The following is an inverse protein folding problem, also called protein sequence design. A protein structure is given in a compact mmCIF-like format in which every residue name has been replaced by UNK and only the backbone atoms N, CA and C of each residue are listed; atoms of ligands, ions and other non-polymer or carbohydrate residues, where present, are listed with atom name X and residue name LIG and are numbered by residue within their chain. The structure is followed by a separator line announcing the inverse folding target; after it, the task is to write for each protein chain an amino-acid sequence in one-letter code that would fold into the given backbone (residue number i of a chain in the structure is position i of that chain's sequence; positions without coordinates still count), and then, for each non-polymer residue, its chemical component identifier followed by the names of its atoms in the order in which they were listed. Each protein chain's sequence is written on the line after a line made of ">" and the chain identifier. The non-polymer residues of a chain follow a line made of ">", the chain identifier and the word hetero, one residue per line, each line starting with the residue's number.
data_IF_001903388430
#
_entry.id   IF_001903388430
#
_cell.length_a   1.000
_cell.length_b   1.000
_cell.length_c   1.000
_cell.angle_alpha   90.00
_cell.angle_beta   90.00
_cell.angle_gamma   90.00
#
_symmetry.space_group_name_H-M   'P 1'
#
loop_
_entity.id
_entity.type
_entity.pdbx_description
1 polymer ?
#
# COMPACT_ATOMS: atom_id res chain seq x y z
N UNK A 1 31.85 3.17 -52.21
CA UNK A 1 30.89 4.70 -51.83
C UNK A 1 29.91 4.28 -51.02
N UNK A 2 30.07 4.54 -49.52
CA UNK A 2 29.38 4.32 -48.65
C UNK A 2 27.93 5.59 -48.52
N UNK A 3 26.85 5.12 -48.13
CA UNK A 3 25.60 5.72 -48.75
C UNK A 3 25.32 6.83 -47.16
N UNK A 4 25.53 7.60 -47.29
CA UNK A 4 25.27 8.74 -46.42
C UNK A 4 23.92 8.99 -45.72
N UNK A 5 22.99 7.84 -46.10
CA UNK A 5 21.51 7.76 -45.84
C UNK A 5 21.53 7.19 -44.82
N UNK A 6 22.42 6.11 -44.58
CA UNK A 6 22.30 5.29 -42.95
C UNK A 6 22.17 6.34 -41.66
N UNK A 7 23.24 6.99 -41.80
CA UNK A 7 23.36 7.95 -40.56
C UNK A 7 22.50 8.56 -40.00
N UNK A 8 21.76 9.30 -41.48
CA UNK A 8 20.61 9.87 -41.45
C UNK A 8 19.22 9.27 -40.34
N UNK A 9 19.32 7.80 -41.01
CA UNK A 9 17.81 7.39 -40.15
C UNK A 9 18.27 7.15 -38.95
N UNK A 10 19.33 6.43 -38.19
CA UNK A 10 20.08 6.33 -37.03
C UNK A 10 19.84 7.88 -35.96
N UNK A 11 19.85 8.67 -36.74
CA UNK A 11 19.88 10.22 -36.18
C UNK A 11 18.61 10.72 -35.57
N UNK A 12 17.94 10.18 -37.16
CA UNK A 12 16.10 10.63 -36.92
C UNK A 12 15.30 9.62 -35.45
N UNK A 13 16.05 8.69 -35.64
CA UNK A 13 15.89 7.50 -34.80
C UNK A 13 15.83 7.63 -33.22
N UNK A 14 17.52 8.30 -33.51
CA UNK A 14 17.77 8.58 -31.79
C UNK A 14 16.80 10.20 -30.84
N UNK A 15 16.85 10.81 -32.50
CA UNK A 15 16.14 12.08 -32.16
C UNK A 15 14.15 11.89 -32.13
N UNK A 16 13.62 10.74 -32.68
CA UNK A 16 12.84 10.33 -31.75
C UNK A 16 12.20 9.42 -30.70
N UNK A 17 13.32 8.83 -30.05
CA UNK A 17 13.76 8.52 -29.16
C UNK A 17 13.35 9.82 -27.80
N UNK A 18 14.31 10.79 -27.99
CA UNK A 18 15.10 12.15 -27.62
C UNK A 18 13.54 12.81 -27.33
N UNK A 19 12.52 12.99 -28.16
CA UNK A 19 11.12 13.42 -28.48
C UNK A 19 9.80 12.80 -28.02
N UNK A 20 10.05 11.52 -27.71
CA UNK A 20 9.15 11.02 -26.74
C UNK A 20 8.67 11.79 -25.71
N UNK A 21 8.24 11.95 -25.14
CA UNK A 21 7.74 12.23 -23.67
C UNK A 21 8.16 10.81 -23.01
N UNK A 22 9.06 10.67 -22.06
CA UNK A 22 8.97 9.56 -21.18
C UNK A 22 7.49 10.18 -20.43
N UNK A 23 6.70 9.46 -20.20
CA UNK A 23 5.10 9.56 -19.85
C UNK A 23 5.90 8.82 -18.55
N UNK A 24 5.65 9.42 -17.45
CA UNK A 24 5.88 8.33 -16.19
C UNK A 24 4.70 7.46 -16.12
N UNK A 25 5.35 6.08 -16.08
CA UNK A 25 4.77 4.92 -16.07
C UNK A 25 4.78 4.36 -14.88
N UNK A 26 3.47 4.90 -13.52
CA UNK A 26 3.42 4.29 -12.45
C UNK A 26 3.16 2.53 -12.55
N UNK A 27 3.35 2.20 -11.73
CA UNK A 27 2.91 1.14 -11.36
C UNK A 27 2.86 0.58 -9.69
N UNK A 28 2.45 -0.13 -9.52
CA UNK A 28 2.09 -0.97 -8.13
C UNK A 28 3.08 -1.95 -7.73
N UNK A 29 4.18 -1.50 -7.47
CA UNK A 29 5.11 -2.63 -6.15
C UNK A 29 5.19 -2.50 -5.08
N UNK A 30 5.57 -3.59 -5.24
CA UNK A 30 5.31 -4.24 -3.80
C UNK A 30 6.13 -3.59 -2.45
N UNK A 31 7.48 -2.92 -2.64
CA UNK A 31 8.53 -1.77 -1.88
C UNK A 31 8.87 -1.14 -2.70
N UNK A 32 9.59 -0.64 -1.25
CA UNK A 32 10.51 0.73 -1.80
C UNK A 32 11.98 0.22 -2.61
N UNK A 33 11.67 -1.40 -2.71
CA UNK A 33 13.41 -2.31 -3.28
C UNK A 33 12.83 -2.26 -4.46
N UNK A 34 11.42 -2.83 -4.78
CA UNK A 34 10.96 -3.08 -6.41
C UNK A 34 11.33 -1.69 -7.20
N UNK A 35 10.85 -0.53 -6.36
CA UNK A 35 10.19 0.55 -6.93
C UNK A 35 11.85 0.84 -7.59
N UNK A 36 12.65 1.16 -6.39
CA UNK A 36 14.21 1.41 -6.53
C UNK A 36 15.09 1.05 -8.07
N UNK A 37 14.62 -0.67 -7.46
CA UNK A 37 15.35 -1.46 -9.42
C UNK A 37 14.83 -1.11 -10.47
N UNK A 38 13.88 -0.84 -10.51
CA UNK A 38 12.96 -0.50 -11.78
C UNK A 38 13.37 1.01 -12.11
N UNK A 39 13.66 1.67 -11.38
CA UNK A 39 14.24 3.57 -11.35
C UNK A 39 12.85 4.10 -11.74
N UNK A 40 11.63 3.59 -11.16
CA UNK A 40 10.18 3.77 -11.08
C UNK A 40 9.65 5.14 -9.79
N UNK A 41 11.21 5.97 -9.91
CA UNK A 41 10.80 6.97 -8.46
C UNK A 41 9.38 6.94 -8.56
N UNK A 42 8.80 7.70 -9.45
CA UNK A 42 6.88 8.13 -8.74
C UNK A 42 5.92 7.51 -8.46
N UNK A 43 6.29 6.01 -8.61
CA UNK A 43 5.23 4.86 -8.29
C UNK A 43 4.92 4.79 -6.35
N UNK A 44 3.64 4.94 -6.92
CA UNK A 44 3.23 4.01 -5.00
C UNK A 44 3.51 2.74 -4.86
N UNK A 45 3.89 2.15 -4.25
CA UNK A 45 4.05 0.86 -3.68
C UNK A 45 2.98 0.67 -2.71
N UNK A 46 2.85 -1.13 -2.38
CA UNK A 46 1.71 -1.86 -1.42
C UNK A 46 2.71 -1.28 0.24
N UNK A 47 3.69 -1.15 0.13
CA UNK A 47 4.15 -0.31 1.70
C UNK A 47 3.72 0.62 1.99
N UNK A 48 4.15 1.81 0.61
CA UNK A 48 3.09 3.24 0.69
C UNK A 48 1.90 3.27 1.17
N UNK A 49 1.11 3.03 0.64
CA UNK A 49 -0.36 2.63 0.50
C UNK A 49 -0.58 1.85 1.89
N UNK A 50 0.19 0.97 2.86
CA UNK A 50 -0.78 0.13 3.69
C UNK A 50 -0.11 1.17 4.92
N UNK A 51 0.97 1.93 4.85
CA UNK A 51 2.00 2.86 5.95
C UNK A 51 0.80 4.23 6.06
N UNK A 52 0.54 4.22 5.01
CA UNK A 52 -0.15 5.43 4.58
C UNK A 52 -1.72 5.45 5.60
N UNK A 53 -2.13 4.28 4.78
CA UNK A 53 -3.33 3.73 5.71
C UNK A 53 -3.48 3.66 6.92
N UNK A 54 -2.51 3.08 7.32
CA UNK A 54 -3.10 2.91 9.02
C UNK A 54 -2.29 4.54 9.51
N UNK A 55 -1.76 5.57 8.96
CA UNK A 55 -1.24 6.08 9.58
C UNK A 55 -2.44 7.09 9.99
N UNK A 56 -3.36 7.48 8.92
CA UNK A 56 -4.79 7.81 8.52
C UNK A 56 -5.65 7.42 9.78
N UNK A 57 -5.76 6.39 9.57
CA UNK A 57 -6.73 5.64 10.25
C UNK A 57 -6.63 5.92 11.72
N UNK A 58 -5.17 5.67 11.97
CA UNK A 58 -4.89 5.90 13.93
C UNK A 58 -5.16 7.33 14.41
N UNK A 59 -4.68 8.39 13.09
CA UNK A 59 -5.19 9.78 13.38
C UNK A 59 -6.72 10.28 14.05
N UNK A 60 -7.28 9.16 12.71
CA UNK A 60 -8.82 9.96 12.89
C UNK A 60 -9.13 9.21 14.15
N UNK A 61 -8.57 8.04 14.37
CA UNK A 61 -9.17 7.12 15.71
C UNK A 61 -8.76 8.00 17.17
N UNK A 62 -6.94 8.56 17.14
CA UNK A 62 -6.83 10.29 17.76
C UNK A 62 -7.72 11.11 18.35
N UNK A 63 -8.37 11.62 17.18
CA UNK A 63 -9.44 12.80 17.05
C UNK A 63 -10.34 12.16 17.60
N UNK A 64 -10.90 10.66 17.26
CA UNK A 64 -12.73 10.87 17.71
C UNK A 64 -12.43 10.33 19.41
N UNK A 65 -11.10 9.88 19.80
CA UNK A 65 -10.93 9.33 21.16
C UNK A 65 -10.75 10.32 22.43
N UNK A 66 -11.63 10.12 23.05
CA UNK A 66 -11.39 11.28 24.04
C UNK A 66 -9.87 11.44 24.69
N UNK A 67 -9.08 12.64 24.66
CA UNK A 67 -7.90 12.73 24.92
C UNK A 67 -7.25 12.33 26.43
N UNK A 68 -6.41 11.46 27.15
CA UNK A 68 -6.33 10.86 28.42
C UNK A 68 -6.00 12.10 29.45
N UNK A 69 -5.41 13.37 28.64
CA UNK A 69 -5.19 14.42 29.50
C UNK A 69 -6.11 15.72 29.13
N UNK A 70 -6.67 15.84 30.35
CA UNK A 70 -7.70 17.10 30.44
C UNK A 70 -7.04 18.19 29.29
N UNK A 71 -8.15 18.12 27.95
CA UNK A 71 -7.87 19.98 27.51
C UNK A 71 -7.07 19.93 25.91
N UNK A 72 -6.46 18.87 25.56
CA UNK A 72 -5.94 19.16 24.21
C UNK A 72 -6.54 17.82 23.25
N UNK A 73 -7.04 18.50 22.19
CA UNK A 73 -7.83 17.95 21.14
C UNK A 73 -7.16 17.63 19.68
N UNK A 74 -6.76 16.91 18.82
CA UNK A 74 -5.73 17.02 17.95
C UNK A 74 -7.27 17.50 17.06
N UNK A 75 -6.17 18.58 16.08
CA UNK A 75 -7.65 19.02 14.83
C UNK A 75 -6.61 18.80 13.73
N UNK A 76 -7.74 18.28 12.47
CA UNK A 76 -7.43 18.10 11.54
C UNK A 76 -6.48 18.87 10.98
N UNK A 77 -6.44 20.31 11.08
CA UNK A 77 -5.46 20.93 10.59
C UNK A 77 -3.97 21.10 11.05
N UNK A 78 -3.55 20.45 12.51
CA UNK A 78 -2.40 20.11 12.62
C UNK A 78 -1.72 19.29 11.56
N UNK A 79 -2.12 18.31 10.78
CA UNK A 79 -1.28 17.41 9.93
C UNK A 79 -2.07 17.38 8.84
N UNK A 80 -3.17 18.70 8.16
CA UNK A 80 -3.15 19.05 6.90
C UNK A 80 -1.89 19.47 6.05
N UNK A 81 -1.75 18.78 5.06
CA UNK A 81 -0.21 19.06 3.89
C UNK A 81 0.80 18.75 4.70
N UNK A 82 0.75 18.18 5.32
CA UNK A 82 1.97 17.36 6.34
C UNK A 82 2.13 15.65 5.87
N UNK A 83 2.99 15.10 5.60
CA UNK A 83 3.20 13.72 5.58
C UNK A 83 3.35 13.57 6.96
N UNK A 84 2.32 12.14 6.88
CA UNK A 84 1.81 11.81 8.49
C UNK A 84 3.14 10.89 9.29
N UNK A 85 3.91 11.22 10.35
CA UNK A 85 4.52 10.40 10.96
C UNK A 85 4.32 9.82 12.36
N UNK A 86 4.43 8.62 12.48
CA UNK A 86 3.89 7.80 14.22
C UNK A 86 3.90 8.34 15.25
N UNK A 87 5.46 9.17 15.13
CA UNK A 87 5.68 9.88 16.62
C UNK A 87 5.13 11.26 16.78
N UNK A 88 5.13 11.99 15.12
CA UNK A 88 4.41 12.78 15.56
C UNK A 88 2.77 12.78 16.04
N UNK A 89 2.34 11.96 15.37
CA UNK A 89 0.60 11.68 16.22
C UNK A 89 0.52 11.41 17.56
N UNK A 90 1.53 10.13 17.82
CA UNK A 90 1.69 10.00 19.32
C UNK A 90 1.90 10.96 20.10
N UNK A 91 3.16 11.90 19.88
CA UNK A 91 3.29 13.23 20.62
C UNK A 91 2.64 13.95 20.82
N UNK A 92 1.24 14.10 19.69
CA UNK A 92 -0.15 15.07 19.90
C UNK A 92 -0.79 14.41 20.36
N UNK A 93 -1.17 12.98 20.34
CA UNK A 93 -2.08 12.31 21.36
C UNK A 93 -1.69 11.74 23.17
N UNK A 94 -0.64 11.81 23.00
CA UNK A 94 -0.09 11.32 24.19
C UNK A 94 0.80 12.16 25.29
N UNK A 95 1.21 12.78 24.37
CA UNK A 95 2.54 13.98 24.40
C UNK A 95 3.66 13.26 24.20
N UNK A 96 4.22 13.92 24.06
CA UNK A 96 5.69 14.37 23.43
C UNK A 96 6.94 13.12 23.97
N UNK A 97 6.78 12.67 25.27
CA UNK A 97 7.70 11.31 25.99
C UNK A 97 6.91 9.92 25.86
N UNK A 98 5.90 10.28 25.02
CA UNK A 98 5.08 8.65 24.63
C UNK A 98 6.23 8.03 22.86
N UNK A 99 6.59 7.25 23.25
CA UNK A 99 7.43 6.67 21.76
C UNK A 99 6.16 6.11 21.10
N UNK A 100 6.47 6.33 20.09
CA UNK A 100 5.89 4.88 19.20
C UNK A 100 6.61 4.47 17.97
N UNK A 101 7.44 4.26 19.08
CA UNK A 101 8.37 2.74 18.76
C UNK A 101 7.91 1.21 18.21
N UNK A 102 7.04 1.18 19.19
CA UNK A 102 6.41 -0.17 19.10
C UNK A 102 5.42 -0.40 17.72
N UNK A 103 4.56 0.62 18.02
CA UNK A 103 3.85 0.98 16.88
C UNK A 103 4.12 1.29 15.44
N UNK A 104 5.52 1.77 15.08
CA UNK A 104 5.95 1.84 13.40
C UNK A 104 6.32 0.62 13.75
N UNK A 105 7.04 -0.72 14.43
CA UNK A 105 7.04 -2.04 14.28
C UNK A 105 5.89 -2.37 14.10
N UNK A 106 4.94 -2.63 14.61
CA UNK A 106 3.36 -3.32 14.31
C UNK A 106 3.59 -2.56 12.61
N UNK A 107 3.08 -1.60 12.19
CA UNK A 107 3.19 -1.24 10.86
C UNK A 107 4.12 -2.38 9.90
N UNK A 108 5.22 -1.65 10.24
CA UNK A 108 6.78 -2.61 9.79
C UNK A 108 6.07 -4.12 9.27
N UNK A 109 5.66 -4.56 10.40
CA UNK A 109 5.10 -5.80 10.54
C UNK A 109 3.81 -6.04 9.43
N UNK A 110 2.68 -5.40 9.33
CA UNK A 110 1.75 -5.69 8.26
C UNK A 110 2.42 -5.14 6.98
N UNK A 111 2.61 -3.95 6.75
CA UNK A 111 3.46 -4.01 5.12
C UNK A 111 4.39 -4.57 4.41
N UNK A 112 5.67 -5.47 5.41
CA UNK A 112 6.34 -6.36 5.30
C UNK A 112 5.60 -7.91 4.68
N UNK A 113 4.66 -8.22 5.68
CA UNK A 113 3.50 -9.35 5.36
C UNK A 113 2.86 -8.90 4.02
N UNK A 114 2.34 -7.22 3.52
CA UNK A 114 1.94 -7.51 2.63
C UNK A 114 2.53 -7.61 1.50
N UNK A 115 3.88 -7.08 1.36
CA UNK A 115 5.02 -7.16 0.66
C UNK A 115 5.28 -8.08 0.24
N UNK A 116 5.06 -8.82 0.91
CA UNK A 116 6.21 -10.90 1.13
C UNK A 116 5.15 -11.58 -0.28
N UNK A 117 3.61 -11.35 -0.04
CA UNK A 117 3.03 -11.89 -0.94
C UNK A 117 3.70 -12.33 -2.47
N UNK A 118 4.43 -11.13 -2.80
CA UNK A 118 4.80 -10.86 -4.35
C UNK A 118 6.05 -11.89 -3.97
N UNK A 119 6.97 -12.24 -2.77
CA UNK A 119 8.04 -12.78 -2.96
C UNK A 119 8.05 -14.40 -2.50
N UNK A 120 7.08 -14.58 -1.58
CA UNK A 120 7.34 -16.32 -0.94
C UNK A 120 6.64 -16.93 -1.88
N UNK A 121 7.82 -18.09 -2.12
CA UNK A 121 6.67 -19.37 -3.17
C UNK A 121 5.94 -19.60 -2.90
N UNK A 122 5.14 -19.41 -1.62
CA UNK A 122 3.67 -20.20 -1.43
C UNK A 122 2.59 -19.15 -1.54
N UNK A 123 2.99 -18.13 -2.07
CA UNK A 123 2.06 -17.06 -2.15
C UNK A 123 2.18 -16.59 -3.79
N UNK A 124 3.10 -16.33 -4.30
CA UNK A 124 4.08 -15.40 -5.16
C UNK A 124 3.31 -15.46 -7.05
N UNK A 125 2.97 -16.84 -6.81
CA UNK A 125 2.92 -17.98 -8.19
C UNK A 125 1.39 -18.10 -8.13
N UNK A 126 0.60 -18.08 -6.72
CA UNK A 126 -0.54 -18.46 -6.77
C UNK A 126 -1.59 -17.25 -6.47
N UNK A 127 -2.81 -17.32 -8.10
CA UNK A 127 -4.03 -16.66 -8.31
C UNK A 127 -4.84 -16.43 -7.15
N UNK A 128 -4.86 -17.15 -6.41
CA UNK A 128 -5.90 -17.11 -4.91
C UNK A 128 -5.20 -16.43 -4.64
N UNK A 129 -4.06 -15.56 -4.01
CA UNK A 129 -3.70 -14.37 -3.38
C UNK A 129 -3.25 -13.53 -3.84
N UNK A 130 -3.95 -13.05 -5.29
CA UNK A 130 -3.50 -11.69 -6.09
C UNK A 130 -4.94 -11.70 -7.40
N UNK A 131 -5.85 -12.01 -6.96
CA UNK A 131 -6.77 -11.69 -7.57
C UNK A 131 -7.23 -11.79 -9.47
N UNK A 132 -6.11 -12.66 -9.93
CA UNK A 132 -6.03 -13.06 -10.89
C UNK A 132 -6.43 -14.51 -11.68
N UNK A 133 -6.22 -14.48 -12.96
CA UNK A 133 -6.60 -15.61 -13.60
C UNK A 133 -7.88 -15.90 -13.34
N UNK A 134 -8.83 -14.48 -13.41
CA UNK A 134 -10.11 -15.03 -13.01
C UNK A 134 -11.05 -15.42 -11.83
N UNK A 135 -9.60 -15.79 -11.06
CA UNK A 135 -10.91 -16.32 -9.70
C UNK A 135 -11.65 -15.58 -8.62
N UNK A 136 -11.99 -14.22 -8.76
CA UNK A 136 -12.69 -13.58 -8.09
C UNK A 136 -13.37 -13.97 -6.91
N UNK A 137 -14.30 -15.35 -7.31
CA UNK A 137 -14.97 -15.68 -6.49
C UNK A 137 -13.81 -16.62 -4.98
N UNK A 138 -13.31 -17.50 -5.87
CA UNK A 138 -12.33 -18.00 -4.36
C UNK A 138 -11.56 -17.22 -4.12
N UNK A 139 -10.86 -16.08 -4.72
CA UNK A 139 -10.17 -15.34 -4.21
C UNK A 139 -10.84 -14.20 -3.11
N UNK A 140 -12.16 -14.01 -3.70
CA UNK A 140 -13.08 -13.25 -2.40
C UNK A 140 -13.58 -14.19 -1.06
N UNK A 141 -13.88 -15.32 -1.53
CA UNK A 141 -14.24 -16.33 -0.28
C UNK A 141 -13.18 -16.55 0.95
N UNK A 142 -11.68 -16.44 0.13
CA UNK A 142 -10.49 -16.37 0.97
C UNK A 142 -10.07 -15.32 1.57
N UNK A 143 -10.35 -14.14 1.19
CA UNK A 143 -10.24 -12.81 1.58
C UNK A 143 -11.41 -12.68 3.09
N UNK A 144 -12.47 -12.94 2.40
CA UNK A 144 -13.48 -13.00 4.08
C UNK A 144 -13.43 -14.12 5.03
N UNK A 145 -12.34 -15.15 4.75
CA UNK A 145 -12.13 -16.12 5.46
C UNK A 145 -11.11 -15.73 6.53
N UNK A 146 -9.71 -14.81 5.76
CA UNK A 146 -8.55 -14.46 6.55
C UNK A 146 -9.38 -13.29 7.30
N UNK A 147 -10.14 -12.57 6.75
CA UNK A 147 -10.94 -11.79 7.66
C UNK A 147 -11.05 -11.88 9.27
N UNK A 148 -12.20 -12.80 8.77
CA UNK A 148 -12.43 -13.59 9.94
C UNK A 148 -11.05 -14.16 11.06
N UNK A 149 -10.02 -14.49 10.67
CA UNK A 149 -9.25 -14.96 11.12
C UNK A 149 -8.50 -14.15 12.08
N UNK A 150 -7.93 -12.95 11.36
CA UNK A 150 -7.59 -11.67 11.97
C UNK A 150 -8.26 -11.24 13.36
N UNK A 151 -9.81 -10.90 13.02
CA UNK A 151 -10.30 -10.24 14.07
C UNK A 151 -10.46 -11.51 15.36
N UNK A 152 -10.48 -12.89 15.21
CA UNK A 152 -9.89 -14.03 15.93
C UNK A 152 -8.38 -13.95 16.74
N UNK A 153 -8.30 -13.52 16.16
CA UNK A 153 -6.69 -13.34 16.36
C UNK A 153 -6.20 -11.97 17.42
N UNK A 154 -6.91 -11.29 16.96
CA UNK A 154 -6.91 -9.66 17.53
C UNK A 154 -7.47 -10.47 19.11
N UNK A 155 -8.72 -10.77 19.12
CA UNK A 155 -9.21 -11.27 20.04
C UNK A 155 -8.88 -12.25 21.27
N UNK A 156 -7.99 -13.14 20.31
CA UNK A 156 -7.15 -14.07 21.37
C UNK A 156 -6.12 -13.47 21.73
N UNK A 157 -5.54 -12.39 21.43
CA UNK A 157 -4.60 -11.30 21.80
C UNK A 157 -3.24 -11.77 21.00
N UNK A 158 -3.33 -12.47 19.81
CA UNK A 158 -2.47 -12.97 19.04
C UNK A 158 -2.07 -12.25 18.19
N UNK A 159 -1.35 -10.80 18.40
CA UNK A 159 -1.50 -9.95 17.67
C UNK A 159 -0.58 -9.86 16.34
N UNK A 160 0.63 -10.43 16.92
CA UNK A 160 2.16 -10.96 15.82
C UNK A 160 1.18 -11.33 14.47
N UNK A 161 -0.19 -12.98 14.63
CA UNK A 161 -0.39 -13.30 13.86
C UNK A 161 -1.63 -12.09 12.78
N UNK A 162 -2.17 -11.80 14.09
CA UNK A 162 -3.16 -10.62 13.46
C UNK A 162 -2.42 -10.01 12.10
N UNK A 163 -1.68 -9.21 12.31
CA UNK A 163 -0.37 -8.06 11.67
C UNK A 163 -0.34 -8.96 10.61
N UNK A 164 0.56 -10.37 10.66
CA UNK A 164 0.63 -11.18 9.21
C UNK A 164 -0.62 -11.53 8.47
N UNK A 165 -1.50 -11.52 8.93
CA UNK A 165 -2.94 -11.97 8.24
C UNK A 165 -3.32 -11.10 7.75
N UNK A 166 -3.61 -9.64 8.30
CA UNK A 166 -3.43 -8.21 8.15
C UNK A 166 -3.23 -7.82 6.63
N UNK A 167 -1.65 -8.05 6.68
CA UNK A 167 -0.76 -7.87 5.33
C UNK A 167 -1.48 -8.46 4.43
N UNK A 168 -1.41 -10.07 4.44
CA UNK A 168 -1.51 -10.90 3.51
C UNK A 168 -3.23 -10.55 2.77
N UNK A 169 -3.94 -10.07 3.83
CA UNK A 169 -5.13 -9.90 3.28
C UNK A 169 -5.35 -8.23 2.56
N UNK A 170 -4.37 -7.14 2.73
CA UNK A 170 -4.48 -6.07 2.62
C UNK A 170 -3.78 -6.16 0.91
N UNK A 171 -2.75 -7.14 0.66
CA UNK A 171 -2.47 -7.28 -0.54
C UNK A 171 -3.48 -7.70 -1.51
N UNK A 172 -3.62 -9.05 -1.10
CA UNK A 172 -5.00 -9.29 -2.07
C UNK A 172 -5.96 -8.23 -2.23
N UNK A 173 -6.87 -6.82 -1.41
CA UNK A 173 -7.09 -6.10 -1.59
C UNK A 173 -6.94 -5.09 -2.43
N UNK A 174 -5.47 -4.59 -2.54
CA UNK A 174 -4.77 -3.70 -3.24
C UNK A 174 -4.70 -4.81 -4.77
N UNK A 175 -4.70 -5.60 -4.75
CA UNK A 175 -4.49 -6.58 -6.27
C UNK A 175 -6.07 -6.37 -6.97
N UNK A 176 -6.75 -6.67 -5.93
CA UNK A 176 -8.37 -6.79 -6.80
C UNK A 176 -8.22 -5.29 -6.97
N UNK A 177 -8.09 -4.13 -6.77
CA UNK A 177 -8.22 -2.14 -7.42
C UNK A 177 -7.27 -2.32 -8.43
N UNK A 178 -6.41 -2.99 -8.69
CA UNK A 178 -5.45 -2.72 -9.34
C UNK A 178 -5.22 -4.04 -10.88
N UNK A 179 -5.77 -5.16 -10.49
CA UNK A 179 -6.19 -6.14 -11.69
C UNK A 179 -7.90 -6.20 -11.98
N UNK A 180 -8.64 -5.20 -11.41
CA UNK A 180 -9.84 -5.27 -11.97
C UNK A 180 -10.26 -3.92 -12.46
N UNK A 181 -11.29 -4.30 -13.41
CA UNK A 181 -11.57 -2.65 -14.06
C UNK A 181 -12.79 -1.46 -13.00
N UNK A 182 -12.84 -2.05 -11.81
CA UNK A 182 -13.69 -1.67 -10.93
C UNK A 182 -13.43 0.26 -10.60
N UNK A 183 -12.30 0.71 -10.91
CA UNK A 183 -12.07 1.81 -10.63
C UNK A 183 -12.02 2.60 -11.85
N UNK A 184 -11.73 2.26 -13.52
CA UNK A 184 -12.30 2.41 -14.85
C UNK A 184 -13.03 2.62 -14.68
N UNK A 185 -14.72 1.67 -14.08
CA UNK A 185 -15.67 2.14 -14.23
C UNK A 185 -16.46 3.16 -13.48
N UNK A 186 -15.56 4.14 -13.30
CA UNK A 186 -15.92 5.52 -12.32
C UNK A 186 -16.40 4.95 -10.81
N UNK A 187 -15.82 3.99 -10.07
CA UNK A 187 -16.66 3.31 -8.48
C UNK A 187 -15.41 3.86 -7.96
N UNK A 188 -15.85 5.29 -7.14
CA UNK A 188 -14.60 5.53 -6.36
C UNK A 188 -15.04 4.94 -4.31
N UNK A 189 -15.68 4.15 -4.48
CA UNK A 189 -16.36 3.25 -2.85
C UNK A 189 -15.83 2.04 -3.10
N UNK A 190 -15.89 1.53 -1.87
CA UNK A 190 -15.23 0.15 -1.70
C UNK A 190 -16.48 -0.95 -1.95
N UNK A 191 -15.82 -1.55 -2.99
CA UNK A 191 -16.64 -2.71 -2.96
C UNK A 191 -17.20 -3.99 -1.76
N UNK A 192 -18.26 -3.46 -1.60
CA UNK A 192 -19.51 -4.05 -0.20
C UNK A 192 -18.94 -5.67 -0.49
N UNK A 193 -19.05 -6.50 -1.46
CA UNK A 193 -18.72 -7.40 -1.15
C UNK A 193 -17.41 -8.14 -0.87
N UNK A 194 -16.34 -7.26 -1.01
CA UNK A 194 -15.12 -7.47 -0.16
C UNK A 194 -14.80 -7.08 0.79
N UNK A 195 -15.73 -7.09 1.86
CA UNK A 195 -15.84 -5.98 3.37
C UNK A 195 -16.25 -6.37 4.06
#
# INVERSE_FOLDING_TARGET
>A
MGHPLGCFGHLLWMLMLLHLPLREVHGFFPNIWSRTISFSWGSITHQDMTEDAILNITLRLFMETPHPTKGKHIQEEDFKGKTLLADDIFAAFYGPEVSAKRFRAAIAEVANANAAMDFVNTTRDDPVFHFDSELIHSTNARLLQVRKEVLQAVRSEQYGIARKMLGQLLHSLQDFYSHSNWVELGNEEIHLDLV
#
